data_IF_667822178712
#
_entry.id   IF_667822178712
#
_cell.length_a   1.000
_cell.length_b   1.000
_cell.length_c   1.000
_cell.angle_alpha   90.00
_cell.angle_beta   90.00
_cell.angle_gamma   90.00
#
_symmetry.space_group_name_H-M   'P 1'
#
loop_
_entity.id
_entity.type
_entity.pdbx_description
1 polymer ?
#
# COMPACT_ATOMS: atom_id res chain seq x y z
N UNK A 1 -0.47 21.91 -33.11
CA UNK A 1 0.60 20.72 -32.21
C UNK A 1 0.29 20.91 -30.93
N UNK A 2 -0.48 19.70 -30.59
CA UNK A 2 -1.24 19.98 -29.35
C UNK A 2 0.42 19.21 -28.48
N UNK A 3 0.66 20.17 -27.54
CA UNK A 3 1.62 19.46 -26.35
C UNK A 3 1.04 18.26 -25.53
N UNK A 4 1.35 17.23 -25.88
CA UNK A 4 1.19 16.01 -25.41
C UNK A 4 1.96 16.21 -23.35
N UNK A 5 0.59 16.35 -22.80
CA UNK A 5 0.66 16.52 -21.29
C UNK A 5 1.64 14.93 -21.35
N UNK A 6 2.92 14.86 -20.59
CA UNK A 6 3.49 13.83 -19.84
C UNK A 6 3.73 13.26 -18.83
N UNK A 7 2.61 14.52 -18.14
CA UNK A 7 2.64 14.18 -16.84
C UNK A 7 2.01 12.84 -16.18
N UNK A 8 2.33 12.40 -15.33
CA UNK A 8 1.27 11.31 -14.07
C UNK A 8 0.27 12.23 -13.51
N UNK A 9 -0.67 12.16 -13.49
CA UNK A 9 -1.94 12.72 -12.98
C UNK A 9 -2.29 11.97 -11.85
N UNK A 10 -2.68 12.09 -10.04
CA UNK A 10 -2.88 11.42 -8.83
C UNK A 10 -4.46 11.53 -8.69
N UNK A 11 -5.03 10.82 -9.11
CA UNK A 11 -6.76 10.48 -8.32
C UNK A 11 -6.56 10.01 -6.97
N UNK A 12 -7.64 10.68 -6.24
CA UNK A 12 -8.21 9.95 -4.78
C UNK A 12 -9.34 9.24 -5.46
N UNK A 13 -9.36 8.22 -4.79
CA UNK A 13 -10.51 7.09 -5.07
C UNK A 13 -10.96 6.60 -3.92
N UNK A 14 -12.55 7.43 -3.31
CA UNK A 14 -12.84 7.37 -2.39
C UNK A 14 -13.97 6.92 -2.11
N UNK A 15 -14.75 6.21 -3.03
CA UNK A 15 -16.02 5.19 -3.30
C UNK A 15 -15.88 4.25 -4.69
N UNK A 16 -16.49 3.37 -4.12
CA UNK A 16 -16.59 2.30 -4.88
C UNK A 16 -16.82 2.75 -6.35
N UNK A 17 -17.76 3.95 -6.47
CA UNK A 17 -18.46 4.38 -7.62
C UNK A 17 -17.69 5.10 -8.73
N UNK A 18 -16.29 6.00 -8.17
CA UNK A 18 -15.13 6.30 -8.43
C UNK A 18 -15.00 5.21 -9.68
N UNK A 19 -14.63 6.04 -11.19
CA UNK A 19 -14.70 5.83 -12.76
C UNK A 19 -13.50 4.53 -12.76
N UNK A 20 -11.93 5.26 -11.74
CA UNK A 20 -10.87 3.86 -11.64
C UNK A 20 -11.45 3.01 -10.97
N UNK A 21 -12.49 2.89 -10.13
CA UNK A 21 -12.19 1.63 -8.89
C UNK A 21 -12.30 0.46 -9.53
N UNK A 22 -13.02 0.15 -10.68
CA UNK A 22 -12.59 -1.14 -11.41
C UNK A 22 -10.97 -1.38 -11.80
N UNK A 23 -10.41 -0.27 -12.11
CA UNK A 23 -9.20 -0.89 -12.71
C UNK A 23 -8.40 -0.88 -11.41
N UNK A 24 -8.34 -0.30 -10.59
CA UNK A 24 -7.54 -0.36 -9.00
C UNK A 24 -8.28 -1.74 -8.93
N UNK A 25 -9.70 -2.16 -8.37
CA UNK A 25 -9.76 -3.67 -8.23
C UNK A 25 -9.20 -4.99 -8.96
N UNK A 26 -9.13 -4.43 -10.21
CA UNK A 26 -8.46 -5.56 -11.05
C UNK A 26 -7.18 -5.92 -10.91
N UNK A 27 -6.55 -4.41 -10.44
CA UNK A 27 -4.77 -4.66 -10.44
C UNK A 27 -4.71 -5.34 -8.87
N UNK A 28 -5.48 -4.44 -7.87
CA UNK A 28 -5.34 -5.11 -6.79
C UNK A 28 -5.57 -6.74 -6.70
N UNK A 29 -6.63 -7.40 -7.08
CA UNK A 29 -6.95 -9.05 -6.93
C UNK A 29 -5.62 -9.86 -7.65
N UNK A 30 -5.03 -8.85 -8.59
CA UNK A 30 -4.16 -9.35 -9.30
C UNK A 30 -2.79 -9.54 -8.58
N UNK A 31 -2.09 -8.68 -7.89
CA UNK A 31 -1.01 -8.03 -7.46
C UNK A 31 -0.86 -9.05 -6.05
N UNK A 32 -1.98 -9.12 -5.26
CA UNK A 32 -2.00 -9.83 -4.09
C UNK A 32 -2.21 -10.64 -3.79
N UNK A 33 -2.06 -11.95 -2.89
CA UNK A 33 -2.99 -12.83 -2.39
C UNK A 33 -4.24 -12.45 -1.56
N UNK A 34 -5.32 -13.31 -1.55
CA UNK A 34 -6.22 -13.38 -1.13
C UNK A 34 -6.22 -13.19 0.42
N UNK A 35 -5.55 -13.64 1.02
CA UNK A 35 -5.36 -13.24 2.72
C UNK A 35 -4.51 -12.13 2.98
N UNK A 36 -3.63 -11.04 1.71
CA UNK A 36 -3.14 -9.97 1.83
C UNK A 36 -4.20 -8.97 0.85
N UNK A 37 -5.77 -9.21 1.05
CA UNK A 37 -7.00 -8.71 0.48
C UNK A 37 -7.54 -8.00 1.36
N UNK A 38 -8.38 -7.55 1.52
CA UNK A 38 -9.45 -6.73 2.05
C UNK A 38 -10.40 -7.03 1.36
N UNK A 39 -11.40 -7.52 2.23
CA UNK A 39 -13.16 -7.79 1.66
C UNK A 39 -13.48 -6.41 1.48
N UNK A 40 -14.70 -6.90 0.22
CA UNK A 40 -15.22 -5.42 -0.26
C UNK A 40 -15.88 -4.62 1.10
N UNK A 41 -16.84 -5.08 1.95
CA UNK A 41 -17.23 -4.74 3.17
C UNK A 41 -16.04 -3.78 3.94
N UNK A 42 -14.46 -4.47 3.88
CA UNK A 42 -13.36 -4.25 4.31
C UNK A 42 -13.01 -2.58 4.07
N UNK A 43 -12.95 -2.92 2.68
CA UNK A 43 -12.97 -1.58 1.98
C UNK A 43 -13.72 -0.46 2.00
N UNK A 44 -14.83 -0.75 1.99
CA UNK A 44 -15.85 0.55 1.85
C UNK A 44 -15.62 0.69 3.51
N UNK A 45 -15.02 0.28 4.85
CA UNK A 45 -15.03 1.02 5.83
C UNK A 45 -13.43 1.83 5.99
N UNK A 46 -12.88 1.28 4.85
CA UNK A 46 -11.31 1.92 4.94
C UNK A 46 -11.52 3.37 4.09
N UNK A 47 -12.67 3.58 3.33
CA UNK A 47 -12.71 4.76 2.48
C UNK A 47 -14.01 5.62 3.33
N UNK A 48 -14.11 5.32 4.13
CA UNK A 48 -15.12 6.26 5.23
C UNK A 48 -14.20 6.92 6.54
N UNK A 49 -12.62 6.27 6.45
CA UNK A 49 -11.67 6.71 7.99
C UNK A 49 -11.10 7.70 7.13
N UNK A 50 -10.80 8.99 7.99
CA UNK A 50 -10.55 10.32 7.45
C UNK A 50 -8.70 9.88 7.14
N UNK A 51 -7.92 8.48 7.50
CA UNK A 51 -6.37 8.27 7.90
C UNK A 51 -6.41 8.18 6.22
N UNK A 52 -7.29 7.02 5.39
CA UNK A 52 -7.35 6.25 4.57
C UNK A 52 -7.17 7.26 3.15
N UNK A 53 -5.94 6.71 2.25
CA UNK A 53 -6.35 7.48 1.29
C UNK A 53 -5.91 6.07 0.07
N UNK A 54 -6.44 6.06 -1.01
CA UNK A 54 -6.24 5.37 -2.20
C UNK A 54 -6.13 6.26 -3.33
N UNK A 55 -4.84 6.05 -4.10
CA UNK A 55 -4.32 7.42 -5.03
C UNK A 55 -3.57 6.50 -6.12
N UNK A 56 -5.02 6.32 -6.87
CA UNK A 56 -4.50 6.00 -8.14
C UNK A 56 -3.75 7.17 -9.36
N UNK A 57 -3.19 6.08 -10.30
CA UNK A 57 -2.08 6.82 -10.98
C UNK A 57 -2.48 6.93 -12.59
N UNK A 58 -2.48 7.84 -13.33
CA UNK A 58 -2.65 7.63 -15.08
C UNK A 58 -1.91 8.53 -15.82
N UNK A 59 -1.35 8.19 -16.82
CA UNK A 59 -0.72 8.70 -17.71
C UNK A 59 -1.46 8.56 -18.95
N UNK A 60 -1.54 9.77 -19.61
CA UNK A 60 -2.67 10.00 -21.00
C UNK A 60 -3.97 9.09 -21.08
N UNK A 61 -4.39 8.91 -20.06
CA UNK A 61 -5.94 7.73 -19.66
C UNK A 61 -5.67 7.03 -19.65
N UNK A 62 -4.36 6.20 -19.40
CA UNK A 62 -4.02 5.00 -19.03
C UNK A 62 -3.84 4.72 -17.46
N UNK A 63 -4.20 3.70 -16.60
CA UNK A 63 -3.87 3.20 -15.34
C UNK A 63 -2.64 3.04 -14.97
N UNK A 64 -2.17 3.82 -14.60
CA UNK A 64 -0.43 3.04 -14.10
C UNK A 64 -0.17 2.55 -12.90
N UNK A 65 -0.92 2.47 -12.19
CA UNK A 65 -0.77 1.58 -11.08
C UNK A 65 -1.66 2.71 -9.58
N UNK A 66 -1.86 2.13 -8.22
CA UNK A 66 -2.00 2.45 -7.47
C UNK A 66 -1.06 2.51 -6.25
N UNK A 67 -1.17 3.57 -5.01
CA UNK A 67 -0.77 3.09 -3.90
C UNK A 67 -1.90 3.17 -2.77
N UNK A 68 -2.60 2.66 -1.75
CA UNK A 68 -3.36 2.07 -0.82
C UNK A 68 -2.50 2.84 0.39
N UNK A 69 -2.74 4.08 1.35
CA UNK A 69 -1.96 4.54 2.74
C UNK A 69 -2.66 4.87 3.69
N UNK A 70 -2.29 4.72 4.50
CA UNK A 70 -2.92 5.54 6.19
C UNK A 70 -1.71 6.66 6.25
N UNK A 71 -2.81 7.85 6.73
CA UNK A 71 -2.16 9.07 7.33
C UNK A 71 -2.16 8.76 8.83
N UNK A 72 -0.99 7.91 9.35
CA UNK A 72 -1.18 7.13 11.06
C UNK A 72 -0.72 8.83 11.69
N UNK A 73 -0.31 8.66 12.86
CA UNK A 73 0.21 9.43 13.95
C UNK A 73 1.60 10.22 13.45
N UNK A 74 2.66 8.94 13.61
CA UNK A 74 4.15 9.37 12.98
C UNK A 74 4.57 9.28 12.00
N UNK A 75 3.62 8.27 10.95
CA UNK A 75 3.97 8.14 9.38
C UNK A 75 3.04 8.42 8.67
N UNK A 76 3.57 7.80 7.26
CA UNK A 76 2.45 7.48 6.59
C UNK A 76 3.14 5.93 5.97
N UNK A 77 1.62 5.60 6.30
CA UNK A 77 1.70 3.53 5.94
C UNK A 77 1.22 3.65 4.64
N UNK A 78 2.02 2.75 3.96
CA UNK A 78 1.84 2.19 2.89
C UNK A 78 1.51 0.29 2.61
N UNK A 79 -0.02 0.75 2.90
CA UNK A 79 -0.81 -0.93 2.77
C UNK A 79 -0.57 -1.25 1.85
N UNK A 80 -0.33 -1.05 0.46
CA UNK A 80 -0.44 -1.53 -0.77
C UNK A 80 -0.34 -0.82 -1.83
N UNK A 81 0.92 -0.99 -2.73
CA UNK A 81 1.63 -0.99 -4.05
C UNK A 81 1.11 -1.37 -5.17
N UNK A 82 0.79 -1.19 -6.13
CA UNK A 82 0.56 -1.89 -7.06
C UNK A 82 0.72 -1.03 -8.57
N UNK A 83 2.00 -1.42 -9.70
CA UNK A 83 2.02 -1.03 -11.24
C UNK A 83 1.68 -2.07 -11.78
N UNK A 84 0.59 -1.64 -12.82
CA UNK A 84 0.48 -2.32 -13.95
C UNK A 84 1.16 -3.08 -14.89
N UNK A 85 0.91 -4.57 -14.82
CA UNK A 85 1.44 -5.60 -15.13
C UNK A 85 2.77 -5.25 -16.75
N UNK A 86 1.71 -4.32 -17.24
CA UNK A 86 2.21 -4.09 -19.46
C UNK A 86 3.01 -2.80 -18.97
N UNK A 87 3.59 -2.16 -17.62
CA UNK A 87 4.39 -1.16 -17.50
C UNK A 87 5.53 -1.43 -16.82
N UNK A 88 5.65 -3.18 -16.06
CA UNK A 88 6.85 -3.39 -15.63
C UNK A 88 8.22 -3.33 -16.49
N UNK A 89 9.18 -2.87 -15.23
CA UNK A 89 10.52 -3.03 -16.02
C UNK A 89 10.93 -1.17 -16.54
N UNK A 90 9.66 -0.29 -16.57
CA UNK A 90 9.57 0.90 -17.22
C UNK A 90 9.91 2.05 -16.15
N UNK A 91 10.39 1.77 -15.22
CA UNK A 91 10.49 2.90 -13.69
C UNK A 91 9.30 3.59 -13.17
N UNK A 92 7.95 3.06 -13.84
CA UNK A 92 6.44 3.84 -13.09
C UNK A 92 6.67 3.78 -11.95
N UNK A 93 7.27 2.39 -11.23
CA UNK A 93 6.84 2.45 -9.65
C UNK A 93 8.19 2.92 -8.51
N UNK A 94 9.07 3.04 -9.03
CA UNK A 94 10.43 3.96 -8.68
C UNK A 94 9.72 5.46 -8.53
N UNK A 95 8.81 5.92 -9.99
CA UNK A 95 8.55 7.16 -9.95
C UNK A 95 7.27 7.47 -9.05
N UNK A 96 6.65 6.62 -8.86
CA UNK A 96 5.30 6.42 -8.33
C UNK A 96 5.70 6.92 -6.66
N UNK A 97 6.25 5.85 -6.47
CA UNK A 97 7.06 5.85 -4.94
C UNK A 97 7.81 6.80 -4.68
N UNK A 98 8.75 7.26 -5.60
CA UNK A 98 9.85 8.01 -5.06
C UNK A 98 9.29 9.81 -5.09
N UNK A 99 8.13 9.95 -5.86
CA UNK A 99 7.42 11.05 -5.73
C UNK A 99 5.90 11.18 -4.19
N UNK A 100 5.76 9.95 -3.82
CA UNK A 100 4.59 9.79 -2.73
C UNK A 100 5.64 10.29 -1.83
N UNK A 101 7.52 9.51 -1.87
CA UNK A 101 8.18 9.79 -0.52
C UNK A 101 8.71 11.14 -0.53
N UNK A 102 9.02 12.17 -1.26
CA UNK A 102 9.22 13.38 -2.04
C UNK A 102 8.34 14.15 -0.97
N UNK A 103 7.21 13.75 -1.35
CA UNK A 103 5.90 14.97 -0.93
C UNK A 103 5.88 15.10 0.75
N UNK A 104 5.94 16.75 1.14
CA UNK A 104 5.95 17.13 2.35
C UNK A 104 5.63 15.95 3.56
N UNK A 105 5.39 15.87 4.21
CA UNK A 105 5.21 15.20 5.57
C UNK A 105 6.08 14.18 6.24
N UNK A 106 5.55 13.25 7.10
CA UNK A 106 5.91 12.01 7.71
C UNK A 106 6.82 11.27 6.94
N UNK A 107 7.76 10.15 7.65
CA UNK A 107 8.05 9.52 7.36
C UNK A 107 7.51 8.27 6.66
N UNK A 108 7.42 7.50 5.81
CA UNK A 108 7.03 6.84 4.86
C UNK A 108 7.06 5.71 5.16
N UNK A 109 6.24 4.59 5.81
CA UNK A 109 6.61 2.94 6.11
C UNK A 109 5.91 2.17 5.20
N UNK A 110 6.65 0.81 5.39
CA UNK A 110 6.16 -0.19 4.09
C UNK A 110 6.65 -1.72 4.66
N UNK A 111 6.01 -2.03 4.55
CA UNK A 111 6.26 -3.95 4.85
C UNK A 111 6.64 -4.69 3.61
N UNK A 112 7.34 -5.60 3.42
CA UNK A 112 7.33 -7.01 2.50
C UNK A 112 7.65 -7.95 3.03
N UNK A 113 7.66 -9.18 2.30
CA UNK A 113 8.02 -10.79 2.68
C UNK A 113 9.51 -10.43 3.00
N UNK A 114 10.03 -11.53 3.97
CA UNK A 114 11.24 -11.93 4.36
C UNK A 114 12.12 -12.23 3.06
N UNK A 115 13.13 -12.27 2.51
CA UNK A 115 14.54 -12.38 1.33
C UNK A 115 14.13 -13.88 1.46
N UNK A 116 13.68 -14.57 1.01
CA UNK A 116 13.68 -15.84 0.84
C UNK A 116 14.46 -16.62 -0.74
N UNK A 117 14.10 -15.72 -1.57
CA UNK A 117 14.66 -16.00 -2.79
C UNK A 117 14.79 -14.64 -3.79
N UNK A 118 15.18 -15.02 -4.97
CA UNK A 118 15.49 -13.98 -5.66
C UNK A 118 14.61 -13.00 -6.67
N UNK A 119 13.60 -12.87 -6.22
CA UNK A 119 12.62 -12.13 -6.24
C UNK A 119 12.46 -11.23 -5.12
N UNK A 120 12.33 -11.45 -4.06
CA UNK A 120 12.19 -10.89 -3.32
C UNK A 120 13.38 -10.74 -2.46
N UNK A 121 14.42 -10.70 -2.80
CA UNK A 121 15.79 -9.76 -2.97
C UNK A 121 15.51 -8.63 -4.12
N UNK A 122 14.99 -9.66 -4.67
CA UNK A 122 14.89 -8.30 -6.28
C UNK A 122 13.82 -7.01 -5.56
N UNK A 123 12.89 -7.20 -4.79
CA UNK A 123 11.69 -6.43 -4.26
C UNK A 123 12.43 -5.22 -3.15
N UNK A 124 13.58 -6.06 -2.02
CA UNK A 124 14.00 -5.54 -1.39
C UNK A 124 14.86 -4.26 -2.00
N UNK A 125 15.90 -5.07 -3.26
CA UNK A 125 16.92 -3.77 -3.57
C UNK A 125 15.82 -2.68 -4.27
N UNK A 126 14.76 -3.11 -5.00
CA UNK A 126 13.93 -1.60 -5.66
C UNK A 126 13.89 -1.01 -4.22
N UNK A 127 12.97 -1.12 -3.13
CA UNK A 127 12.61 -0.50 -2.01
C UNK A 127 14.19 0.67 -2.03
N UNK A 128 15.06 -0.49 -1.71
CA UNK A 128 16.28 0.19 -0.98
C UNK A 128 16.79 1.52 -2.00
N UNK A 129 16.53 1.39 -3.35
CA UNK A 129 16.56 2.66 -4.76
C UNK A 129 15.50 3.47 -4.23
N UNK A 130 14.75 2.63 -3.59
CA UNK A 130 13.64 4.13 -3.58
C UNK A 130 14.38 5.36 -2.26
N UNK A 131 15.16 4.50 -1.42
CA UNK A 131 15.55 5.45 -0.28
C UNK A 131 15.25 4.71 0.88
N UNK A 132 14.39 3.36 1.25
CA UNK A 132 14.00 2.67 2.40
C UNK A 132 14.89 1.74 3.25
N UNK A 133 15.14 1.78 4.51
CA UNK A 133 15.98 0.91 4.86
C UNK A 133 15.15 -0.27 5.85
N UNK A 134 15.83 -1.00 6.22
CA UNK A 134 14.99 -2.14 6.75
C UNK A 134 15.67 -1.75 8.46
N UNK A 135 13.91 -2.40 8.73
CA UNK A 135 14.22 -2.29 10.70
C UNK A 135 14.27 -3.61 11.55
N UNK A 136 14.87 -4.05 12.00
CA UNK A 136 15.29 -5.15 12.75
C UNK A 136 14.09 -5.78 14.00
N UNK A 137 12.78 -5.54 13.27
CA UNK A 137 11.63 -5.82 14.73
C UNK A 137 11.21 -7.12 13.97
N UNK A 138 10.87 -8.20 15.08
CA UNK A 138 9.92 -9.24 14.40
C UNK A 138 8.80 -8.73 14.69
N UNK A 139 8.33 -8.83 13.25
CA UNK A 139 7.25 -7.71 12.80
C UNK A 139 6.05 -8.86 12.69
N UNK A 140 4.53 -8.62 12.98
CA UNK A 140 3.59 -9.40 12.50
C UNK A 140 2.45 -8.82 11.59
N UNK A 141 1.93 -8.95 10.43
CA UNK A 141 0.77 -8.15 10.51
C UNK A 141 -0.39 -8.59 10.56
N UNK A 142 -1.40 -8.27 10.65
CA UNK A 142 -2.87 -9.31 11.32
C UNK A 142 -3.13 -9.71 10.07
N UNK A 143 -4.00 -10.76 10.34
CA UNK A 143 -4.82 -11.18 9.16
C UNK A 143 -5.67 -10.06 8.31
N UNK A 144 -6.15 -10.05 7.44
CA UNK A 144 -7.18 -9.38 6.93
C UNK A 144 -8.91 -10.52 6.64
N UNK A 145 -8.29 -11.50 7.22
CA UNK A 145 -9.53 -12.37 6.96
C UNK A 145 -9.51 -13.37 8.24
N UNK A 146 -11.03 -13.83 8.79
CA UNK A 146 -10.41 -15.15 9.52
C UNK A 146 -10.27 -16.41 9.08
N UNK A 147 -9.35 -17.13 9.86
CA UNK A 147 -8.90 -18.15 9.61
C UNK A 147 -7.50 -18.29 9.18
N UNK A 148 -6.98 -16.64 8.81
CA UNK A 148 -5.45 -16.20 8.48
C UNK A 148 -4.76 -16.78 9.02
N UNK A 149 -3.08 -16.91 9.46
CA UNK A 149 -2.57 -16.74 10.55
C UNK A 149 -2.27 -15.52 10.29
N UNK A 150 -1.58 -14.51 11.11
CA UNK A 150 -0.42 -13.44 10.87
C UNK A 150 0.68 -13.70 9.64
N UNK A 151 1.29 -12.59 9.76
CA UNK A 151 1.82 -13.02 7.90
C UNK A 151 3.06 -12.21 8.49
N UNK A 152 4.04 -12.82 8.78
CA UNK A 152 5.66 -12.30 8.74
C UNK A 152 6.37 -11.65 7.52
N UNK A 153 6.70 -10.09 8.04
CA UNK A 153 6.91 -9.38 7.01
C UNK A 153 8.06 -8.38 8.08
N UNK A 154 9.15 -8.04 6.75
CA UNK A 154 9.69 -6.82 7.00
C UNK A 154 9.75 -5.59 6.74
N UNK A 155 9.65 -4.90 7.70
CA UNK A 155 9.43 -3.43 7.94
C UNK A 155 10.19 -2.49 7.77
N UNK A 156 9.89 -2.36 6.66
CA UNK A 156 10.78 -0.60 5.54
C UNK A 156 10.36 0.64 6.11
N UNK A 157 11.70 1.71 6.21
CA UNK A 157 11.13 2.88 6.60
C UNK A 157 12.02 3.98 5.44
N UNK A 158 11.27 4.97 5.12
CA UNK A 158 12.17 5.79 4.04
C UNK A 158 13.22 6.87 5.03
N UNK A 159 14.10 6.78 4.56
CA UNK A 159 15.80 7.88 4.90
C UNK A 159 16.51 7.34 6.25
N UNK A 160 15.65 6.32 7.34
CA UNK A 160 15.81 6.30 8.42
C UNK A 160 15.83 4.82 8.39
N UNK A 161 16.30 4.03 9.81
CA UNK A 161 15.72 3.17 10.52
C UNK A 161 14.90 4.05 12.02
N UNK A 162 13.44 3.29 12.75
CA UNK A 162 13.24 4.09 13.35
C UNK A 162 13.67 3.21 14.81
N UNK A 163 13.09 4.36 15.48
CA UNK A 163 13.04 3.57 17.26
C UNK A 163 12.25 2.51 17.28
N UNK A 164 12.45 1.78 18.42
CA UNK A 164 11.57 0.94 18.95
C UNK A 164 10.17 1.58 19.94
N UNK A 165 10.35 2.58 20.00
CA UNK A 165 9.09 3.27 20.72
C UNK A 165 8.84 3.96 19.44
N UNK A 166 8.86 4.30 17.95
CA UNK A 166 8.30 4.82 16.20
C UNK A 166 7.59 3.23 15.98
N UNK A 167 8.37 2.08 16.26
CA UNK A 167 8.12 1.11 15.81
C UNK A 167 6.67 0.48 16.47
N UNK A 168 6.28 0.42 18.06
CA UNK A 168 5.44 0.24 19.13
C UNK A 168 4.27 1.05 18.52
N UNK A 169 4.52 2.30 18.38
CA UNK A 169 3.44 3.35 17.84
C UNK A 169 2.79 2.99 16.66
N UNK A 170 3.94 2.28 15.46
CA UNK A 170 3.17 1.89 14.04
C UNK A 170 2.14 0.42 14.50
N UNK A 171 2.80 -0.11 15.55
CA UNK A 171 2.57 -1.68 14.96
C UNK A 171 0.76 -1.65 16.09
N UNK A 172 0.75 -0.73 17.17
CA UNK A 172 -0.42 0.11 17.93
C UNK A 172 -1.78 0.53 17.04
N UNK A 173 -1.01 1.56 16.02
CA UNK A 173 -1.38 1.91 15.16
C UNK A 173 -2.23 1.47 14.14
N UNK A 174 -1.40 0.65 13.42
CA UNK A 174 -1.58 -0.70 12.62
C UNK A 174 -2.91 -1.87 13.20
N UNK A 175 -2.85 -2.38 14.46
CA UNK A 175 -3.79 -3.02 15.21
C UNK A 175 -5.44 -2.15 15.41
N UNK A 176 -5.29 -1.02 15.40
CA UNK A 176 -6.06 -0.34 16.08
C UNK A 176 -6.63 0.42 15.11
N UNK A 177 -6.04 0.85 14.34
CA UNK A 177 -6.70 1.92 13.26
C UNK A 177 -6.96 1.42 11.56
N UNK A 178 -5.67 0.59 11.32
CA UNK A 178 -5.98 -0.09 9.78
C UNK A 178 -6.63 -0.93 10.34
N UNK A 179 -6.04 -2.18 11.06
CA UNK A 179 -6.78 -3.48 11.14
C UNK A 179 -8.06 -3.45 11.91
N UNK A 180 -8.73 -2.46 12.25
CA UNK A 180 -9.88 -1.98 13.21
C UNK A 180 -11.25 -1.82 12.46
N UNK A 181 -12.00 -2.98 11.87
CA UNK A 181 -12.51 -3.37 10.72
C UNK A 181 -13.82 -3.35 11.77
N UNK A 182 -14.68 -2.00 11.90
CA UNK A 182 -16.05 -1.58 12.07
C UNK A 182 -17.10 -2.40 11.50
N UNK A 183 -17.49 -3.08 12.07
CA UNK A 183 -18.91 -3.81 11.67
C UNK A 183 -19.40 -5.12 10.53
N UNK A 184 -17.98 -5.81 10.34
CA UNK A 184 -17.68 -6.46 9.34
C UNK A 184 -18.13 -8.26 10.41
N UNK A 185 -19.50 -8.15 10.27
CA UNK A 185 -19.84 -9.80 10.64
C UNK A 185 -19.05 -11.02 9.88
N UNK A 186 -18.93 -12.14 10.29
CA UNK A 186 -18.05 -12.91 9.83
C UNK A 186 -18.91 -14.14 8.25
N UNK A 187 -20.26 -13.37 8.26
CA UNK A 187 -21.26 -13.82 7.35
C UNK A 187 -21.38 -13.14 5.84
N UNK A 188 -20.58 -12.47 5.75
CA UNK A 188 -20.66 -11.48 4.28
C UNK A 188 -19.11 -12.04 3.41
N UNK A 189 -19.02 -13.31 3.59
CA UNK A 189 -17.21 -13.78 2.79
C UNK A 189 -17.91 -14.44 1.51
N UNK A 190 -19.35 -14.52 1.35
CA UNK A 190 -19.97 -15.22 -0.05
C UNK A 190 -20.72 -14.32 -0.61
N UNK A 191 -20.38 -12.94 -1.92
CA UNK A 191 -20.91 -12.62 -2.67
C UNK A 191 -19.70 -12.24 -4.11
#
# INVERSE_FOLDING_TARGET
>A
MVAHDKSIRMHRIDACTHPLYEEFRKLYRQSFPVFEQRTPPQQRDAFVHDAYRLLAYTEKGLFLGFIACWELATCRYVEHLAVNDLLRGRGYGSRLLGDFVRAPGKPVLLEIDPVTDDVSAARLRFYQKCGFVENPYAHRHPPYRAGFAPHLLVVLTSGRAISEEEYQRFDDDLRNVVMNFHGVSASDDFL
#
